data_IF_505183171207
#
_entry.id   IF_505183171207
#
_cell.length_a   1.000
_cell.length_b   1.000
_cell.length_c   1.000
_cell.angle_alpha   90.00
_cell.angle_beta   90.00
_cell.angle_gamma   90.00
#
_symmetry.space_group_name_H-M   'P 1'
#
loop_
_entity.id
_entity.type
_entity.pdbx_description
1 polymer ?
#
# COMPACT_ATOMS: atom_id res chain seq x y z
N UNK A 1 5.31 -5.47 -2.31
CA UNK A 1 5.09 -5.06 -1.07
C UNK A 1 4.32 -6.40 -0.21
N UNK A 2 4.52 -6.21 1.58
CA UNK A 2 4.02 -7.46 2.13
C UNK A 2 3.29 -7.17 3.36
N UNK A 3 3.86 -6.28 4.24
CA UNK A 3 2.91 -6.09 5.63
C UNK A 3 3.89 -4.54 5.32
N UNK A 4 2.86 -3.78 6.36
CA UNK A 4 3.88 -2.50 7.15
C UNK A 4 2.65 -1.38 7.47
N UNK A 5 3.38 -0.02 7.02
CA UNK A 5 2.03 0.70 7.29
C UNK A 5 2.92 2.16 6.31
N UNK A 6 1.90 2.87 6.08
CA UNK A 6 2.46 4.00 5.09
C UNK A 6 1.81 5.51 5.42
N UNK A 7 2.61 6.55 5.26
CA UNK A 7 2.66 7.82 5.82
C UNK A 7 2.78 8.56 3.97
N UNK A 8 1.90 9.70 3.77
CA UNK A 8 1.99 10.59 2.79
C UNK A 8 2.14 11.95 3.19
N UNK A 9 2.93 12.65 3.38
CA UNK A 9 3.51 13.98 3.93
C UNK A 9 2.95 14.55 5.46
N UNK A 10 3.47 13.21 5.95
CA UNK A 10 3.44 13.25 7.87
C UNK A 10 2.08 12.95 7.81
N UNK A 11 1.35 12.40 7.06
CA UNK A 11 -0.31 11.85 7.36
C UNK A 11 -0.04 10.31 7.12
N UNK A 12 -0.79 9.49 8.12
CA UNK A 12 -1.09 8.24 8.15
C UNK A 12 -1.91 7.52 7.41
N UNK A 13 -1.38 6.66 5.79
CA UNK A 13 -2.60 6.11 5.41
C UNK A 13 -3.33 4.97 6.10
N UNK A 14 -2.34 4.23 6.55
CA UNK A 14 -2.71 3.31 7.33
C UNK A 14 -2.23 1.96 7.58
N UNK A 15 -1.93 0.80 7.69
CA UNK A 15 -1.80 -0.74 7.73
C UNK A 15 -1.93 -0.97 5.75
N UNK A 16 -0.61 -1.66 5.51
CA UNK A 16 -0.90 -2.34 4.35
C UNK A 16 -0.75 -3.40 4.56
N UNK A 17 -1.51 -4.65 3.91
CA UNK A 17 -1.13 -6.42 4.52
C UNK A 17 -1.63 -6.78 3.07
N UNK A 18 -0.73 -7.26 2.28
CA UNK A 18 -1.12 -8.02 1.17
C UNK A 18 -1.53 -9.99 1.59
N UNK A 19 -2.66 -9.40 2.19
CA UNK A 19 -3.42 -11.28 2.20
C UNK A 19 -3.76 -11.64 1.04
N UNK A 20 -3.95 -12.63 0.59
CA UNK A 20 -4.40 -13.55 -0.45
C UNK A 20 -6.46 -13.59 0.68
N UNK A 21 -6.82 -13.86 0.00
CA UNK A 21 -8.55 -14.11 0.29
C UNK A 21 -8.44 -15.62 0.16
N UNK A 22 -9.33 -16.32 0.73
CA UNK A 22 -9.78 -17.75 0.62
C UNK A 22 -10.49 -17.79 -0.79
N UNK A 23 -9.95 -19.15 -1.91
CA UNK A 23 -10.52 -19.24 -3.33
C UNK A 23 -11.50 -19.19 -3.11
N UNK A 24 -12.39 -19.76 -2.13
CA UNK A 24 -14.00 -20.51 -1.80
C UNK A 24 -14.39 -19.31 -1.43
N UNK A 25 -15.62 -19.53 -1.29
CA UNK A 25 -16.98 -18.14 -0.59
C UNK A 25 -17.59 -17.50 -1.33
N UNK A 26 -16.80 -16.98 -3.03
CA UNK A 26 -17.32 -15.83 -3.61
C UNK A 26 -18.25 -16.57 -4.59
N UNK A 27 -19.69 -16.39 -4.56
CA UNK A 27 -20.46 -16.73 -5.46
C UNK A 27 -20.28 -16.06 -7.19
N UNK A 28 -20.24 -16.64 -8.49
CA UNK A 28 -20.59 -16.26 -9.54
C UNK A 28 -21.93 -14.64 -9.66
N UNK A 29 -22.63 -15.61 -9.24
CA UNK A 29 -23.98 -14.71 -9.55
C UNK A 29 -24.41 -14.18 -7.96
N UNK A 30 -24.60 -12.71 -8.21
CA UNK A 30 -25.28 -12.26 -7.00
C UNK A 30 -26.70 -11.92 -7.23
N UNK A 31 -27.72 -12.31 -6.62
CA UNK A 31 -29.16 -11.86 -6.97
C UNK A 31 -29.40 -10.89 -5.62
N UNK A 32 -29.98 -9.75 -5.79
CA UNK A 32 -30.36 -8.87 -4.75
C UNK A 32 -31.63 -9.59 -4.05
N UNK A 33 -32.76 -10.50 -4.94
CA UNK A 33 -33.88 -10.71 -4.50
C UNK A 33 -33.47 -12.00 -3.28
N UNK A 34 -34.06 -11.97 -1.92
CA UNK A 34 -33.72 -12.66 -0.91
C UNK A 34 -33.17 -12.58 0.38
N UNK A 35 -33.30 -13.21 1.25
CA UNK A 35 -32.72 -13.72 2.63
C UNK A 35 -30.83 -13.00 2.02
N UNK A 36 -30.65 -11.85 2.60
CA UNK A 36 -29.59 -11.47 2.79
C UNK A 36 -28.39 -12.00 3.90
N UNK A 37 -27.10 -12.76 3.20
CA UNK A 37 -25.86 -13.34 4.55
C UNK A 37 -24.90 -12.35 3.91
N UNK A 38 -23.99 -12.14 4.60
CA UNK A 38 -22.46 -12.42 4.53
C UNK A 38 -21.74 -12.36 3.10
N UNK A 39 -21.85 -13.85 2.70
CA UNK A 39 -21.58 -14.68 1.84
C UNK A 39 -22.07 -14.89 0.52
N UNK A 40 -23.55 -14.67 0.31
CA UNK A 40 -23.98 -14.21 -1.14
C UNK A 40 -23.73 -13.23 -2.21
N UNK A 41 -22.94 -12.18 -1.72
CA UNK A 41 -22.53 -11.48 -2.90
C UNK A 41 -20.80 -11.30 -2.44
N UNK A 42 -20.32 -12.03 -1.59
CA UNK A 42 -18.86 -11.86 -1.68
C UNK A 42 -18.02 -11.91 -3.09
N UNK A 43 -16.81 -11.09 -3.35
CA UNK A 43 -15.85 -11.22 -4.05
C UNK A 43 -14.59 -10.45 -4.15
N UNK A 44 -13.43 -10.95 -4.92
CA UNK A 44 -12.42 -10.98 -5.13
C UNK A 44 -11.68 -11.98 -4.06
N UNK A 45 -12.51 -13.00 -4.47
CA UNK A 45 -11.50 -14.37 -3.51
C UNK A 45 -10.76 -14.96 -4.80
N UNK A 46 -9.45 -15.31 -3.84
CA UNK A 46 -7.73 -15.89 -4.57
C UNK A 46 -7.11 -14.04 -5.17
N UNK A 47 -7.76 -12.90 -4.48
CA UNK A 47 -7.28 -11.77 -5.08
C UNK A 47 -6.44 -11.72 -3.34
N UNK A 48 -5.59 -10.40 -3.74
CA UNK A 48 -5.47 -9.65 -2.58
C UNK A 48 -6.42 -8.80 -1.66
N UNK A 49 -6.93 -9.63 -0.29
CA UNK A 49 -7.70 -8.56 0.33
C UNK A 49 -7.63 -6.98 -0.26
N UNK A 50 -6.57 -6.85 0.04
CA UNK A 50 -6.32 -5.40 0.12
C UNK A 50 -5.11 -5.03 -0.74
N UNK A 51 -6.01 -4.65 -2.36
CA UNK A 51 -4.26 -4.02 -3.10
C UNK A 51 -4.18 -2.33 -3.33
N UNK A 52 -5.17 -1.41 -3.35
CA UNK A 52 -5.18 -0.55 -3.07
C UNK A 52 -5.61 0.57 -1.46
N UNK A 53 -5.05 1.30 -1.82
CA UNK A 53 -4.83 2.16 -0.07
C UNK A 53 -5.40 3.62 -0.68
N UNK A 54 -5.70 4.12 0.29
CA UNK A 54 -6.69 5.00 -0.32
C UNK A 54 -5.94 6.73 0.54
N UNK A 55 -5.52 7.37 0.01
CA UNK A 55 -5.12 8.65 -0.08
C UNK A 55 -5.41 10.30 -0.49
N UNK A 56 -6.13 10.69 0.25
CA UNK A 56 -7.06 11.59 0.06
C UNK A 56 -6.52 12.94 -0.73
N UNK A 57 -6.95 13.58 -1.47
CA UNK A 57 -6.09 14.37 -2.23
C UNK A 57 -5.93 15.75 -1.51
N UNK A 58 -6.22 16.10 -0.33
CA UNK A 58 -6.42 17.00 0.51
C UNK A 58 -5.13 17.03 1.33
N UNK A 59 -4.34 16.12 1.22
CA UNK A 59 -2.84 15.69 1.55
C UNK A 59 -2.07 15.70 0.68
N UNK A 60 -2.24 15.92 -0.64
CA UNK A 60 -1.34 16.02 -1.70
C UNK A 60 -1.04 17.65 -2.22
N UNK A 61 0.30 17.97 -1.67
CA UNK A 61 0.48 19.27 -2.62
C UNK A 61 0.82 18.85 -4.18
N UNK A 62 0.90 20.18 -4.65
CA UNK A 62 1.11 20.65 -6.17
C UNK A 62 2.28 19.77 -6.40
N UNK A 63 3.23 19.68 -5.53
CA UNK A 63 4.68 19.12 -6.22
C UNK A 63 5.36 18.44 -4.70
N UNK A 64 6.63 18.04 -4.93
CA UNK A 64 7.19 17.75 -3.38
C UNK A 64 6.46 16.63 -2.13
N UNK A 65 5.66 16.01 -3.18
CA UNK A 65 4.89 15.36 -1.74
C UNK A 65 5.64 13.97 -1.22
N UNK A 66 5.65 13.63 -0.73
CA UNK A 66 6.85 13.07 0.43
C UNK A 66 5.70 11.37 0.72
N UNK A 67 6.24 10.43 0.23
CA UNK A 67 5.65 8.88 0.59
C UNK A 67 6.36 8.27 1.60
N UNK A 68 6.35 7.94 2.29
CA UNK A 68 7.25 7.10 2.98
C UNK A 68 6.22 5.56 3.57
N UNK A 69 7.13 4.67 3.59
CA UNK A 69 6.82 3.33 3.34
C UNK A 69 7.84 2.28 4.22
N UNK A 70 7.17 2.25 5.61
CA UNK A 70 7.86 1.22 6.66
C UNK A 70 6.98 -0.39 6.22
N UNK A 71 8.31 -1.40 5.48
CA UNK A 71 7.72 -2.82 5.46
C UNK A 71 8.54 -3.28 6.15
N UNK A 72 7.55 -4.28 6.62
CA UNK A 72 7.81 -5.33 7.97
C UNK A 72 8.26 -6.87 7.59
N UNK A 73 7.60 -7.37 6.16
CA UNK A 73 8.07 -8.79 6.03
C UNK A 73 9.21 -8.89 4.74
N UNK A 74 9.46 -7.85 4.42
CA UNK A 74 9.69 -7.76 2.70
C UNK A 74 9.22 -7.56 1.37
N UNK A 75 9.45 -6.52 0.70
CA UNK A 75 8.76 -6.37 -0.73
C UNK A 75 9.42 -5.25 -1.63
N UNK A 76 9.52 -5.67 -2.91
CA UNK A 76 10.06 -4.95 -4.24
C UNK A 76 9.46 -3.86 -3.67
N UNK A 77 10.02 -2.91 -3.50
CA UNK A 77 9.22 -1.11 -3.70
C UNK A 77 9.38 -0.73 -4.97
N UNK A 78 9.97 -1.09 -5.85
CA UNK A 78 9.64 -0.75 -7.36
C UNK A 78 8.48 -1.01 -8.21
N UNK A 79 7.16 -1.65 -7.66
CA UNK A 79 6.38 -1.99 -7.86
C UNK A 79 5.70 -1.38 -7.11
N UNK A 80 5.38 0.06 -6.62
CA UNK A 80 4.70 0.91 -5.76
C UNK A 80 4.35 1.93 -6.71
N UNK A 81 2.60 2.06 -7.38
CA UNK A 81 2.67 3.20 -8.42
C UNK A 81 1.23 3.87 -8.04
N UNK A 82 1.27 5.58 -7.85
CA UNK A 82 -0.15 6.24 -7.76
C UNK A 82 -0.67 6.26 -9.17
N UNK A 83 -2.10 5.70 -8.31
CA UNK A 83 -3.07 5.50 -9.24
C UNK A 83 -4.36 6.41 -9.38
N UNK A 84 -4.25 7.09 -10.07
CA UNK A 84 -5.98 8.44 -9.91
C UNK A 84 -6.96 7.24 -10.29
N UNK A 85 -8.21 7.08 -9.26
CA UNK A 85 -8.97 6.30 -9.42
C UNK A 85 -10.73 7.21 -9.79
N UNK A 86 -11.27 6.72 -10.84
CA UNK A 86 -12.32 7.58 -11.02
C UNK A 86 -13.42 6.51 -11.42
N UNK A 87 -14.54 7.09 -11.28
CA UNK A 87 -16.01 6.17 -11.01
C UNK A 87 -16.48 6.24 -12.58
N UNK A 88 -16.20 7.65 -13.27
CA UNK A 88 -16.22 8.25 -14.55
C UNK A 88 -15.50 8.51 -15.23
N UNK A 89 -15.28 8.98 -16.20
CA UNK A 89 -14.48 9.02 -17.30
C UNK A 89 -14.20 10.69 -16.70
N UNK A 90 -12.69 11.16 -15.78
CA UNK A 90 -12.71 12.89 -16.11
C UNK A 90 -10.80 13.00 -16.49
N UNK A 91 -10.98 14.12 -16.88
CA UNK A 91 -9.66 14.35 -17.05
C UNK A 91 -8.34 13.65 -16.60
N UNK A 92 -7.35 12.85 -16.16
CA UNK A 92 -6.10 12.90 -15.52
C UNK A 92 -4.99 13.80 -15.31
N UNK A 93 -4.76 14.31 -14.27
CA UNK A 93 -4.13 14.65 -13.92
C UNK A 93 -3.00 13.80 -12.96
N UNK A 94 -1.62 13.61 -13.23
CA UNK A 94 -0.55 12.81 -12.99
C UNK A 94 0.14 13.65 -12.03
N UNK A 95 0.64 13.36 -10.48
CA UNK A 95 1.33 13.99 -9.16
C UNK A 95 2.14 12.80 -8.84
N UNK A 96 3.35 13.63 -9.51
CA UNK A 96 4.54 12.67 -8.53
C UNK A 96 5.03 12.84 -7.40
N UNK A 97 5.49 11.51 -6.74
CA UNK A 97 5.50 11.31 -5.23
C UNK A 97 6.84 11.17 -5.00
N UNK A 98 7.81 11.54 -4.24
CA UNK A 98 9.17 10.88 -4.06
C UNK A 98 9.01 9.91 -2.75
N UNK A 99 9.64 8.72 -2.92
CA UNK A 99 9.06 7.42 -2.10
C UNK A 99 10.69 7.44 -1.15
N UNK A 100 10.05 7.63 -0.12
CA UNK A 100 10.97 6.79 1.10
C UNK A 100 10.58 5.58 1.46
N UNK A 101 11.77 4.62 1.83
CA UNK A 101 11.52 3.21 2.30
C UNK A 101 12.25 2.75 3.59
N UNK A 102 11.77 2.40 4.46
CA UNK A 102 12.09 2.35 6.15
C UNK A 102 12.02 0.90 6.10
N UNK A 103 13.19 -0.23 6.44
CA UNK A 103 12.84 -1.67 6.61
C UNK A 103 13.63 -1.85 7.90
N UNK A 104 12.67 -3.13 8.31
CA UNK A 104 13.94 -3.87 9.74
C UNK A 104 15.24 -4.97 9.45
N UNK A 105 14.96 -4.74 8.35
CA UNK A 105 15.89 -5.91 7.70
C UNK A 105 16.96 -5.68 6.03
N UNK A 106 18.03 -6.33 5.77
CA UNK A 106 18.68 -6.42 4.56
C UNK A 106 18.03 -6.30 3.46
N UNK A 107 17.46 -5.05 2.49
CA UNK A 107 16.80 -4.96 1.14
C UNK A 107 17.46 -5.56 -0.16
N UNK A 108 16.76 -6.48 -0.62
CA UNK A 108 17.48 -7.48 -1.78
C UNK A 108 16.47 -6.62 -3.10
N UNK A 109 17.63 -5.70 -3.92
CA UNK A 109 17.27 -4.46 -4.61
C UNK A 109 17.48 -5.38 -5.83
N UNK A 110 16.70 -5.31 -7.00
CA UNK A 110 16.94 -5.37 -8.54
C UNK A 110 17.96 -4.72 -9.29
N UNK A 111 18.98 -5.05 -9.49
CA UNK A 111 19.83 -4.27 -10.26
C UNK A 111 20.13 -3.47 -11.07
N UNK A 112 18.69 -3.18 -11.90
CA UNK A 112 18.56 -2.71 -12.93
C UNK A 112 16.86 -2.44 -13.30
N UNK A 113 17.15 -1.02 -12.92
CA UNK A 113 15.87 -0.39 -13.61
C UNK A 113 16.41 1.06 -12.84
N UNK A 114 15.99 2.51 -14.07
CA UNK A 114 16.70 3.95 -13.78
C UNK A 114 15.81 4.54 -12.80
N UNK A 115 16.54 5.09 -11.48
CA UNK A 115 16.24 5.30 -10.16
C UNK A 115 14.80 6.48 -10.45
N UNK A 116 13.97 6.19 -9.90
CA UNK A 116 12.77 6.96 -9.02
C UNK A 116 13.46 7.25 -8.05
N UNK A 117 13.67 8.87 -7.39
CA UNK A 117 14.38 9.13 -6.43
C UNK A 117 14.15 8.32 -4.95
N UNK A 118 14.25 6.63 -4.76
CA UNK A 118 13.84 5.95 -3.58
C UNK A 118 15.40 5.89 -2.76
N UNK A 119 15.49 6.63 -1.49
CA UNK A 119 16.31 7.17 -0.52
C UNK A 119 15.95 6.16 0.81
N UNK A 120 16.88 4.55 0.76
CA UNK A 120 16.79 4.05 1.90
C UNK A 120 17.24 4.18 3.14
N UNK A 121 16.48 4.37 4.39
CA UNK A 121 16.60 4.57 5.37
C UNK A 121 17.12 3.03 6.26
N UNK A 122 17.96 2.38 7.31
CA UNK A 122 17.81 1.91 7.94
C UNK A 122 17.66 2.56 9.47
N UNK A 123 16.67 1.39 10.55
CA UNK A 123 16.07 2.23 11.74
C UNK A 123 17.23 2.36 12.52
N UNK A 124 17.54 3.36 13.15
CA UNK A 124 18.35 3.28 13.77
C UNK A 124 18.18 2.46 15.38
N UNK A 125 19.00 1.64 15.77
CA UNK A 125 19.01 0.88 16.63
C UNK A 125 18.51 1.45 18.36
N UNK A 126 17.29 0.94 18.44
CA UNK A 126 17.19 1.33 20.51
C UNK A 126 18.22 0.56 21.02
N UNK A 127 19.17 1.07 21.51
CA UNK A 127 20.23 0.80 23.04
C UNK A 127 18.98 0.93 23.82
N UNK A 128 18.43 -0.51 24.39
CA UNK A 128 18.26 -0.74 25.39
C UNK A 128 18.96 -0.01 26.88
N UNK A 129 19.30 0.94 27.33
CA UNK A 129 20.09 1.36 28.85
C UNK A 129 19.08 1.08 29.56
N UNK A 130 19.72 -0.31 29.88
CA UNK A 130 19.16 -0.45 31.39
C UNK A 130 19.76 -0.10 32.68
N UNK A 131 18.89 1.50 32.99
CA UNK A 131 19.83 2.22 33.84
C UNK A 131 18.78 1.40 35.50
N UNK A 132 19.78 0.52 35.87
CA UNK A 132 19.21 0.36 37.82
C UNK A 132 20.95 0.67 38.35
#
# INVERSE_FOLDING_TARGET
>A
MGKGQAWVNGHNIGRFWSLVAPKDGCQETCDYRGAYNENICAKNCGKLTQKWYHVPRSWLKSSDNLLVIFEETGGNPLGISVNLHYTRPSVAVYQNLTILLFTDGPVKVPSTGEPQSVTQHRKCSCGATTDM
#
